data_IF_374181265477
#
_entry.id   IF_374181265477
#
_cell.length_a   1.000
_cell.length_b   1.000
_cell.length_c   1.000
_cell.angle_alpha   90.00
_cell.angle_beta   90.00
_cell.angle_gamma   90.00
#
_symmetry.space_group_name_H-M   'P 1'
#
loop_
_entity.id
_entity.type
_entity.pdbx_description
1 polymer ?
#
# COMPACT_ATOMS: atom_id res chain seq x y z
N UNK A 1 20.32 -41.01 -13.82
CA UNK A 1 20.80 -42.08 -14.98
C UNK A 1 21.00 -43.28 -14.80
N UNK A 2 20.64 -43.94 -15.34
CA UNK A 2 21.35 -45.71 -15.75
C UNK A 2 21.21 -45.87 -16.96
N UNK A 3 22.49 -46.00 -17.95
CA UNK A 3 22.02 -46.57 -19.50
C UNK A 3 22.39 -47.75 -19.22
N UNK A 4 20.93 -48.77 -19.85
CA UNK A 4 20.93 -49.99 -20.25
C UNK A 4 21.66 -50.10 -21.37
N UNK A 5 23.16 -50.83 -21.15
CA UNK A 5 24.25 -51.08 -22.92
C UNK A 5 23.22 -52.66 -23.09
N UNK A 6 22.41 -52.58 -24.34
CA UNK A 6 22.14 -53.87 -24.87
C UNK A 6 23.27 -54.21 -25.95
N UNK A 7 23.34 -55.46 -25.44
CA UNK A 7 25.16 -56.08 -25.64
C UNK A 7 24.30 -56.66 -27.38
N UNK A 8 25.05 -56.43 -28.23
CA UNK A 8 25.07 -56.37 -29.76
C UNK A 8 25.18 -58.46 -29.88
N UNK A 9 25.52 -58.75 -29.38
CA UNK A 9 25.88 -60.30 -29.57
C UNK A 9 24.65 -61.54 -29.53
N UNK A 10 23.21 -61.03 -30.27
CA UNK A 10 22.72 -61.80 -30.50
C UNK A 10 21.51 -62.14 -31.30
N UNK A 11 21.97 -61.19 -32.58
CA UNK A 11 21.87 -60.87 -33.95
C UNK A 11 22.26 -62.06 -35.03
N UNK A 12 23.12 -62.84 -34.47
CA UNK A 12 24.42 -63.47 -35.50
C UNK A 12 23.57 -65.23 -35.65
N UNK A 13 22.80 -65.59 -35.27
CA UNK A 13 22.16 -66.76 -34.70
C UNK A 13 20.96 -67.27 -35.58
N UNK A 14 19.87 -66.44 -36.11
CA UNK A 14 18.78 -66.73 -36.75
C UNK A 14 18.78 -66.45 -38.22
N UNK A 15 20.51 -66.33 -38.91
CA UNK A 15 20.86 -66.72 -40.45
C UNK A 15 21.14 -68.00 -41.03
N UNK A 16 21.38 -68.85 -39.86
CA UNK A 16 21.71 -69.99 -40.68
C UNK A 16 20.73 -70.75 -40.67
N UNK A 17 19.58 -71.15 -40.72
CA UNK A 17 18.70 -72.05 -40.69
C UNK A 17 17.77 -72.09 -41.87
N UNK A 18 18.01 -71.50 -43.04
CA UNK A 18 17.42 -71.36 -44.09
C UNK A 18 17.81 -71.85 -45.70
N UNK A 19 18.91 -72.51 -45.17
CA UNK A 19 19.11 -73.31 -46.96
C UNK A 19 19.84 -74.49 -46.84
N UNK A 20 19.12 -75.78 -46.02
CA UNK A 20 19.20 -76.94 -46.42
C UNK A 20 18.02 -77.70 -46.41
N UNK A 21 16.94 -77.03 -47.56
CA UNK A 21 16.02 -78.17 -47.86
C UNK A 21 15.29 -77.61 -49.16
N UNK A 22 16.35 -78.16 -50.09
CA UNK A 22 15.80 -78.24 -51.14
C UNK A 22 16.93 -79.09 -52.34
N UNK A 23 16.45 -80.07 -52.04
CA UNK A 23 16.49 -81.26 -53.06
C UNK A 23 16.10 -82.68 -52.10
N UNK A 24 15.33 -83.19 -52.50
CA UNK A 24 14.62 -84.36 -52.78
C UNK A 24 13.22 -84.24 -52.80
N UNK A 25 12.29 -84.65 -53.99
CA UNK A 25 11.01 -84.72 -54.24
C UNK A 25 10.34 -84.55 -55.61
N UNK A 26 10.17 -86.09 -55.96
CA UNK A 26 10.19 -86.35 -57.41
C UNK A 26 8.81 -85.76 -57.66
N UNK A 27 8.64 -85.14 -59.09
CA UNK A 27 7.12 -84.43 -59.56
C UNK A 27 6.32 -85.91 -59.67
N UNK A 28 5.23 -85.25 -58.74
CA UNK A 28 4.03 -85.83 -58.65
C UNK A 28 3.13 -84.56 -59.30
N UNK A 29 3.11 -84.58 -60.46
CA UNK A 29 1.91 -83.51 -60.90
C UNK A 29 0.50 -83.95 -60.32
N UNK A 30 0.41 -83.43 -59.39
CA UNK A 30 -0.87 -83.46 -59.12
C UNK A 30 -1.68 -82.30 -59.55
N UNK A 31 -2.61 -82.89 -60.65
CA UNK A 31 -3.43 -81.83 -61.38
C UNK A 31 -4.10 -80.68 -60.11
N UNK A 32 -4.06 -79.58 -60.02
CA UNK A 32 -4.40 -78.96 -59.23
C UNK A 32 -5.52 -78.39 -59.90
N UNK A 33 -6.45 -78.66 -59.29
CA UNK A 33 -7.84 -77.88 -60.20
C UNK A 33 -7.34 -76.69 -60.05
N UNK A 34 -8.37 -75.61 -60.86
CA UNK A 34 -8.24 -74.20 -61.25
C UNK A 34 -9.29 -74.04 -59.43
N UNK A 35 -9.86 -74.50 -58.88
CA UNK A 35 -11.02 -74.16 -58.07
C UNK A 35 -10.26 -74.64 -56.79
N UNK A 36 -9.49 -75.36 -56.87
CA UNK A 36 -8.38 -75.53 -55.38
C UNK A 36 -7.33 -74.33 -55.30
N UNK A 37 -6.73 -73.66 -56.67
CA UNK A 37 -6.27 -72.35 -56.29
C UNK A 37 -6.73 -71.23 -55.98
N UNK A 38 -8.23 -71.36 -56.53
CA UNK A 38 -9.18 -69.92 -56.16
C UNK A 38 -9.50 -70.35 -54.83
N UNK A 39 -9.79 -71.41 -54.35
CA UNK A 39 -10.14 -71.60 -52.49
C UNK A 39 -9.08 -71.28 -51.91
N UNK A 40 -7.72 -71.54 -52.36
CA UNK A 40 -6.29 -71.28 -51.33
C UNK A 40 -6.63 -69.94 -51.56
N UNK A 41 -6.37 -69.25 -52.69
CA UNK A 41 -6.22 -67.55 -52.69
C UNK A 41 -7.59 -66.90 -52.21
N UNK A 42 -8.51 -67.19 -52.14
CA UNK A 42 -9.15 -66.79 -50.75
C UNK A 42 -9.47 -66.61 -49.30
N UNK A 43 -8.59 -68.26 -48.94
CA UNK A 43 -8.25 -68.20 -47.64
C UNK A 43 -7.10 -67.65 -47.20
N UNK A 44 -6.25 -67.28 -48.62
CA UNK A 44 -5.31 -66.37 -48.07
C UNK A 44 -5.65 -64.90 -47.48
N UNK A 45 -6.73 -64.32 -48.91
CA UNK A 45 -7.49 -62.88 -48.76
C UNK A 45 -7.44 -62.87 -47.29
N UNK A 46 -8.36 -64.09 -46.93
CA UNK A 46 -9.52 -63.82 -45.61
C UNK A 46 -8.22 -63.82 -44.68
N UNK A 47 -7.76 -64.43 -44.44
CA UNK A 47 -6.62 -64.58 -43.46
C UNK A 47 -5.74 -62.94 -43.23
N UNK A 48 -5.57 -62.39 -44.40
CA UNK A 48 -4.53 -61.16 -44.84
C UNK A 48 -5.94 -60.24 -44.38
N UNK A 49 -7.14 -60.06 -44.47
CA UNK A 49 -8.43 -59.27 -44.02
C UNK A 49 -8.30 -59.53 -42.61
N UNK A 50 -8.00 -60.40 -42.14
CA UNK A 50 -8.17 -60.81 -40.51
C UNK A 50 -7.20 -59.96 -39.51
N UNK A 51 -5.83 -60.66 -40.42
CA UNK A 51 -4.78 -59.99 -39.81
C UNK A 51 -4.32 -58.39 -40.05
N UNK A 52 -5.06 -57.98 -41.13
CA UNK A 52 -5.28 -56.69 -41.03
C UNK A 52 -6.13 -55.51 -39.77
N UNK A 53 -7.11 -56.60 -39.97
CA UNK A 53 -7.96 -56.16 -38.99
C UNK A 53 -7.73 -55.94 -37.28
N UNK A 54 -6.99 -57.03 -37.17
CA UNK A 54 -6.09 -57.42 -36.20
C UNK A 54 -4.88 -55.94 -35.73
N UNK A 55 -4.61 -55.73 -36.73
CA UNK A 55 -3.18 -54.62 -36.55
C UNK A 55 -4.03 -53.11 -36.74
N UNK A 56 -5.21 -53.27 -37.34
CA UNK A 56 -5.96 -51.82 -37.14
C UNK A 56 -6.23 -51.92 -35.80
N UNK A 57 -7.23 -52.82 -35.03
CA UNK A 57 -7.34 -52.72 -33.57
C UNK A 57 -6.10 -52.68 -32.57
N UNK A 58 -5.22 -53.46 -33.14
CA UNK A 58 -3.68 -52.89 -32.19
C UNK A 58 -3.02 -51.76 -32.27
N UNK A 59 -3.31 -50.75 -33.34
CA UNK A 59 -2.77 -49.43 -33.53
C UNK A 59 -3.46 -48.20 -33.56
N UNK A 60 -5.42 -49.04 -33.21
CA UNK A 60 -6.33 -47.67 -32.54
C UNK A 60 -5.82 -48.16 -31.05
N UNK A 61 -6.11 -49.06 -30.91
CA UNK A 61 -5.76 -49.30 -29.29
C UNK A 61 -4.49 -48.58 -28.59
N UNK A 62 -3.69 -48.57 -29.65
CA UNK A 62 -2.04 -47.95 -29.34
C UNK A 62 -2.42 -46.30 -29.21
N UNK A 63 -3.23 -46.00 -30.27
CA UNK A 63 -3.22 -44.75 -30.40
C UNK A 63 -4.32 -43.74 -29.29
N UNK A 64 -5.33 -44.19 -28.58
CA UNK A 64 -6.16 -44.00 -27.66
C UNK A 64 -5.52 -44.08 -26.70
N UNK A 65 -4.72 -45.23 -26.28
CA UNK A 65 -3.32 -45.45 -25.13
C UNK A 65 -2.59 -44.04 -25.20
N UNK A 66 -2.22 -43.89 -26.25
CA UNK A 66 -0.92 -42.49 -26.15
C UNK A 66 -1.72 -41.39 -25.71
N UNK A 67 -2.70 -41.13 -26.26
CA UNK A 67 -3.49 -40.29 -26.52
C UNK A 67 -4.45 -40.01 -24.99
N UNK A 68 -4.92 -40.70 -24.33
CA UNK A 68 -4.87 -41.01 -22.99
C UNK A 68 -3.71 -40.60 -21.81
N UNK A 69 -2.35 -41.13 -22.34
CA UNK A 69 -1.29 -41.03 -21.22
C UNK A 69 -1.04 -39.59 -21.50
N UNK A 70 -1.09 -38.59 -22.52
CA UNK A 70 -0.56 -37.60 -22.75
C UNK A 70 -1.59 -36.58 -21.78
N UNK A 71 -3.13 -36.76 -22.33
CA UNK A 71 -4.04 -36.38 -21.12
C UNK A 71 -3.70 -36.15 -19.91
N UNK A 72 -3.32 -37.53 -19.45
CA UNK A 72 -3.11 -37.53 -17.62
C UNK A 72 -1.94 -36.64 -17.46
N UNK A 73 -0.78 -36.89 -18.24
CA UNK A 73 0.16 -36.23 -17.85
C UNK A 73 0.27 -34.54 -18.56
N UNK A 74 -0.52 -34.16 -18.56
CA UNK A 74 -1.16 -32.69 -19.14
C UNK A 74 -2.09 -32.31 -17.42
N UNK A 75 -3.09 -32.71 -17.34
CA UNK A 75 -3.18 -32.68 -15.90
C UNK A 75 -2.84 -32.79 -15.00
N UNK A 76 -1.33 -33.72 -14.66
CA UNK A 76 -0.52 -33.74 -13.87
C UNK A 76 0.34 -32.68 -13.69
N UNK A 77 0.70 -32.40 -15.12
CA UNK A 77 1.73 -31.26 -14.96
C UNK A 77 0.69 -29.59 -14.79
N UNK A 78 -0.51 -29.62 -15.18
CA UNK A 78 -1.32 -28.79 -14.51
C UNK A 78 -1.56 -29.00 -13.09
N UNK A 79 -1.73 -30.49 -12.16
CA UNK A 79 -2.03 -29.61 -10.73
C UNK A 79 -0.89 -29.73 -10.02
N UNK A 80 0.51 -30.21 -10.05
CA UNK A 80 1.98 -29.76 -10.02
C UNK A 80 1.95 -27.85 -9.85
N UNK A 81 1.54 -27.72 -11.00
CA UNK A 81 1.80 -26.23 -11.14
C UNK A 81 0.49 -25.21 -9.87
N UNK A 82 -0.30 -26.07 -10.08
CA UNK A 82 -1.52 -25.91 -8.88
C UNK A 82 -1.33 -25.64 -7.69
N UNK A 83 -0.80 -27.30 -7.01
CA UNK A 83 -0.02 -27.32 -5.55
C UNK A 83 0.91 -26.35 -5.48
N UNK A 84 2.10 -26.19 -6.06
CA UNK A 84 2.60 -25.18 -6.08
C UNK A 84 2.35 -24.03 -5.74
N UNK A 85 1.58 -23.39 -6.24
CA UNK A 85 0.76 -21.77 -6.14
C UNK A 85 0.27 -22.12 -5.33
N UNK A 86 -0.60 -22.56 -4.93
CA UNK A 86 -1.51 -23.07 -3.59
C UNK A 86 -0.40 -22.94 -2.20
N UNK A 87 0.13 -23.63 -2.16
CA UNK A 87 1.55 -24.43 -1.73
C UNK A 87 2.64 -22.64 -1.05
N UNK A 88 2.30 -21.90 -1.85
CA UNK A 88 3.42 -20.56 -2.25
C UNK A 88 1.89 -19.16 -1.29
N UNK A 89 0.71 -19.36 -1.88
CA UNK A 89 0.19 -18.86 -1.16
C UNK A 89 -0.57 -18.69 0.59
N UNK A 90 -0.46 -20.40 0.63
CA UNK A 90 -0.66 -21.09 1.96
C UNK A 90 0.68 -20.26 2.95
N UNK A 91 1.63 -20.43 2.26
CA UNK A 91 3.40 -20.00 3.22
C UNK A 91 3.22 -18.25 3.57
N UNK A 92 2.61 -17.72 2.08
CA UNK A 92 2.59 -16.17 2.22
C UNK A 92 1.19 -15.80 3.10
N UNK A 93 0.06 -17.01 3.39
CA UNK A 93 -1.07 -16.01 4.44
C UNK A 93 -0.38 -16.77 5.83
N UNK A 94 0.26 -17.59 6.15
CA UNK A 94 1.01 -18.35 7.43
C UNK A 94 1.76 -16.79 8.12
N UNK A 95 3.09 -17.13 7.06
CA UNK A 95 3.97 -15.44 7.53
C UNK A 95 2.43 -14.05 7.91
N UNK A 96 1.49 -14.23 6.81
CA UNK A 96 0.95 -13.00 7.74
C UNK A 96 0.27 -13.13 8.95
N UNK A 97 -0.43 -14.16 9.05
CA UNK A 97 -0.80 -14.68 10.52
C UNK A 97 0.24 -14.44 11.41
N UNK A 98 1.70 -14.72 11.69
CA UNK A 98 2.88 -14.61 12.31
C UNK A 98 2.61 -13.10 12.37
N UNK A 99 2.48 -12.36 11.66
CA UNK A 99 3.31 -10.78 11.65
C UNK A 99 1.93 -10.30 12.50
N UNK A 100 0.78 -10.79 12.40
CA UNK A 100 -0.51 -10.21 12.59
C UNK A 100 -0.80 -10.62 14.41
N UNK A 101 -0.19 -11.80 14.44
CA UNK A 101 -0.42 -11.94 16.01
C UNK A 101 0.72 -11.32 17.06
N UNK A 102 1.87 -11.35 16.56
CA UNK A 102 3.12 -10.42 16.95
C UNK A 102 2.50 -8.86 16.87
N UNK A 103 1.68 -8.57 16.09
CA UNK A 103 1.45 -7.28 16.40
C UNK A 103 0.38 -6.99 17.37
N UNK A 104 -0.86 -8.10 17.61
CA UNK A 104 -1.49 -8.10 18.52
C UNK A 104 -1.26 -8.43 19.70
N UNK A 105 -0.12 -9.30 19.75
CA UNK A 105 0.79 -8.78 21.48
C UNK A 105 1.12 -7.45 21.36
N UNK A 106 1.75 -6.93 20.40
CA UNK A 106 2.14 -5.35 20.81
C UNK A 106 1.28 -4.27 20.98
N UNK A 107 -0.02 -4.23 20.67
CA UNK A 107 -1.11 -3.68 21.14
C UNK A 107 -1.62 -3.49 22.39
N UNK A 108 -1.53 -4.28 23.25
CA UNK A 108 -1.66 -4.14 24.62
C UNK A 108 -0.29 -2.86 25.25
N UNK A 109 0.37 -3.44 24.59
CA UNK A 109 1.65 -2.41 24.86
C UNK A 109 1.58 -0.97 24.60
N UNK A 110 1.34 -0.91 23.63
CA UNK A 110 1.12 0.23 22.65
C UNK A 110 0.10 1.14 23.27
N UNK A 111 -1.01 0.27 23.07
CA UNK A 111 -2.10 0.97 24.12
C UNK A 111 -2.23 1.75 25.89
N UNK A 112 -1.23 0.91 26.59
CA UNK A 112 -1.09 1.58 27.77
C UNK A 112 0.15 2.64 27.86
N UNK A 113 0.77 2.81 26.55
CA UNK A 113 1.66 3.48 26.36
C UNK A 113 1.57 5.02 25.82
N UNK A 114 0.44 5.22 25.07
CA UNK A 114 -0.03 6.13 24.03
C UNK A 114 -0.85 6.62 24.76
N UNK A 115 -1.66 6.59 25.71
CA UNK A 115 -2.30 7.15 27.09
C UNK A 115 -1.95 8.39 27.42
N UNK A 116 -0.49 8.09 28.29
CA UNK A 116 0.56 9.09 28.75
C UNK A 116 1.40 9.93 27.88
N UNK A 117 1.35 9.41 26.70
CA UNK A 117 1.90 10.31 25.86
C UNK A 117 0.81 11.19 25.05
N UNK A 118 -0.28 10.90 24.76
CA UNK A 118 -1.37 11.98 24.45
C UNK A 118 -1.87 13.00 25.32
N UNK A 119 -1.35 12.30 27.08
CA UNK A 119 -1.72 13.44 28.21
C UNK A 119 -0.57 14.28 28.08
N UNK A 120 0.35 14.03 27.75
CA UNK A 120 1.83 14.88 27.68
C UNK A 120 1.43 15.85 27.02
N UNK A 121 1.27 15.21 25.44
CA UNK A 121 1.27 16.12 24.21
C UNK A 121 0.20 17.12 24.25
N UNK A 122 -1.09 17.19 24.64
CA UNK A 122 -1.79 18.15 25.20
C UNK A 122 -1.37 19.19 26.32
N UNK A 123 -0.66 18.65 27.24
CA UNK A 123 0.16 19.91 28.12
C UNK A 123 0.87 20.04 27.66
N UNK A 124 1.64 19.82 26.59
CA UNK A 124 2.81 20.46 25.77
C UNK A 124 1.74 21.67 25.15
N UNK A 125 0.69 21.28 24.58
CA UNK A 125 0.24 21.89 23.44
C UNK A 125 -0.57 23.42 24.82
N UNK A 126 -1.47 23.30 25.80
CA UNK A 126 -1.70 24.30 26.51
C UNK A 126 -0.28 24.80 27.09
N UNK A 127 0.99 24.48 27.37
CA UNK A 127 1.91 25.34 27.89
C UNK A 127 2.27 25.97 26.72
N UNK A 128 2.67 25.33 25.29
CA UNK A 128 2.87 26.33 24.04
C UNK A 128 1.92 28.04 23.86
N UNK A 129 0.66 27.34 24.22
CA UNK A 129 -0.14 28.62 24.31
C UNK A 129 -0.35 29.69 25.19
N UNK A 130 0.39 29.08 26.41
CA UNK A 130 0.53 29.83 27.47
C UNK A 130 1.58 30.96 27.38
N UNK A 131 2.78 30.54 26.62
CA UNK A 131 4.09 31.01 26.31
C UNK A 131 3.91 32.04 25.26
N UNK A 132 2.58 31.59 24.20
CA UNK A 132 3.10 32.28 23.06
C UNK A 132 2.66 33.42 23.20
N UNK A 133 2.30 34.32 21.63
CA UNK A 133 1.72 35.82 21.84
C UNK A 133 0.02 35.62 21.85
N UNK A 134 -0.79 36.58 22.81
CA UNK A 134 -1.68 36.67 22.96
C UNK A 134 -3.02 36.27 21.51
N UNK A 135 -2.97 35.72 20.68
CA UNK A 135 -3.83 35.54 19.57
C UNK A 135 -4.93 34.56 19.70
N UNK A 136 -5.71 34.90 19.54
CA UNK A 136 -7.66 33.50 19.38
C UNK A 136 -7.11 32.86 21.05
N UNK A 137 -7.23 33.38 21.65
CA UNK A 137 -6.95 32.19 23.10
C UNK A 137 -7.88 32.00 23.78
N UNK A 138 -9.29 32.33 23.52
CA UNK A 138 -10.70 31.18 23.71
C UNK A 138 -10.55 30.30 22.67
N UNK A 139 -10.79 30.25 21.32
CA UNK A 139 -10.64 28.85 20.58
C UNK A 139 -10.12 27.94 20.81
N UNK A 140 -8.41 28.61 21.01
CA UNK A 140 -7.38 27.51 21.51
C UNK A 140 -7.42 27.05 22.66
N UNK A 141 -8.15 28.18 23.78
CA UNK A 141 -7.79 26.62 25.12
C UNK A 141 -9.31 25.96 24.89
N UNK A 142 -10.55 26.10 24.59
CA UNK A 142 -11.72 25.67 23.96
C UNK A 142 -11.04 24.38 23.12
N UNK A 143 -10.24 24.44 22.58
CA UNK A 143 -10.06 23.06 21.90
C UNK A 143 -8.63 22.07 22.51
N UNK A 144 -7.98 23.09 23.56
CA UNK A 144 -7.55 22.34 24.15
C UNK A 144 -8.45 21.42 25.34
N UNK A 145 -9.57 21.81 26.15
CA UNK A 145 -10.55 21.71 26.93
C UNK A 145 -11.42 20.67 25.52
N UNK A 146 -11.59 20.62 24.53
CA UNK A 146 -12.34 20.12 24.04
C UNK A 146 -11.25 18.31 23.68
N UNK A 147 -10.08 18.46 23.62
CA UNK A 147 -9.07 17.73 23.58
C UNK A 147 -8.88 16.62 24.74
N UNK A 148 -9.26 17.29 26.23
CA UNK A 148 -8.97 16.97 27.32
C UNK A 148 -9.85 15.74 27.76
N UNK A 149 -11.49 16.38 26.99
CA UNK A 149 -12.70 15.83 27.01
C UNK A 149 -13.03 14.67 26.46
N UNK A 150 -12.41 14.75 24.78
CA UNK A 150 -12.13 13.30 23.93
C UNK A 150 -11.49 12.09 24.86
N UNK A 151 -10.35 12.84 25.50
CA UNK A 151 -9.60 11.74 25.91
C UNK A 151 -9.95 10.82 27.05
N UNK A 152 -10.85 11.60 27.93
CA UNK A 152 -11.57 10.56 28.78
C UNK A 152 -13.08 10.04 28.16
N UNK A 153 -13.69 10.37 27.34
CA UNK A 153 -14.16 9.50 26.30
C UNK A 153 -13.76 7.81 26.24
N UNK A 154 -14.90 7.27 26.52
CA UNK A 154 -14.92 5.50 26.18
C UNK A 154 -15.31 5.59 24.92
N UNK A 155 -16.32 6.16 24.39
CA UNK A 155 -16.91 5.47 23.22
C UNK A 155 -16.08 5.87 22.23
N UNK A 156 -15.03 6.81 21.98
CA UNK A 156 -13.95 7.26 20.98
C UNK A 156 -12.51 6.04 20.93
N UNK A 157 -12.34 5.27 19.80
CA UNK A 157 -11.51 4.84 19.86
C UNK A 157 -10.11 5.48 19.67
N UNK A 158 -8.86 4.34 20.11
CA UNK A 158 -7.56 5.48 20.45
C UNK A 158 -7.16 6.02 19.61
N UNK A 159 -7.01 5.27 18.42
CA UNK A 159 -6.55 5.80 17.13
C UNK A 159 -7.35 7.28 16.35
N UNK A 160 -8.56 7.17 17.04
CA UNK A 160 -9.38 8.64 16.47
C UNK A 160 -8.92 9.38 17.56
N UNK A 161 -8.71 9.59 18.96
CA UNK A 161 -8.04 10.44 19.98
C UNK A 161 -6.75 10.65 19.88
N UNK A 162 -5.70 9.87 18.94
CA UNK A 162 -4.10 10.55 18.60
C UNK A 162 -4.47 11.28 17.65
N UNK A 163 -5.43 10.83 16.42
CA UNK A 163 -5.65 11.78 14.98
C UNK A 163 -6.26 12.97 15.63
N UNK A 164 -7.17 13.05 16.94
CA UNK A 164 -7.49 14.76 17.01
C UNK A 164 -6.51 15.34 17.56
N UNK A 165 -5.77 14.61 18.44
CA UNK A 165 -4.03 15.66 18.72
C UNK A 165 -3.13 15.71 17.93
N UNK A 166 -3.36 14.89 17.12
CA UNK A 166 -2.06 15.30 16.13
C UNK A 166 -2.95 16.81 15.09
N UNK A 167 -3.90 16.62 14.64
CA UNK A 167 -4.54 17.69 13.85
C UNK A 167 -4.93 18.88 15.02
N UNK A 168 -5.13 18.74 16.13
CA UNK A 168 -4.76 20.38 17.29
C UNK A 168 -3.32 20.92 16.38
N UNK A 169 -2.13 19.73 16.90
CA UNK A 169 -0.78 20.14 16.51
C UNK A 169 -0.60 20.32 15.38
N UNK A 170 -1.29 20.32 14.19
CA UNK A 170 -1.16 20.68 12.87
C UNK A 170 -1.48 22.11 12.88
N UNK A 171 -2.78 22.04 13.57
CA UNK A 171 -3.38 23.50 13.58
C UNK A 171 -2.96 24.66 14.21
N UNK A 172 -1.80 24.30 15.52
CA UNK A 172 -0.53 25.07 16.41
C UNK A 172 0.71 25.26 15.57
N UNK A 173 0.91 24.67 14.18
CA UNK A 173 2.10 24.53 13.73
C UNK A 173 1.59 25.38 12.54
N UNK A 174 0.21 25.26 11.70
CA UNK A 174 -0.15 26.29 10.50
C UNK A 174 -0.36 27.66 10.82
N UNK A 175 -0.58 27.87 12.41
CA UNK A 175 -0.36 29.14 12.46
C UNK A 175 1.04 30.16 12.65
N UNK A 176 1.81 29.10 12.45
CA UNK A 176 3.01 29.45 11.92
C UNK A 176 3.51 30.24 10.78
N UNK A 177 2.86 29.77 9.64
CA UNK A 177 2.58 30.12 8.35
C UNK A 177 1.67 30.90 7.84
N UNK A 178 0.68 31.47 8.51
CA UNK A 178 -0.11 31.93 8.43
C UNK A 178 -0.34 32.65 8.83
N UNK A 179 -1.35 33.95 7.83
CA UNK A 179 -1.27 35.58 8.39
C UNK A 179 -2.90 35.75 8.16
N UNK A 180 -3.39 36.51 9.44
CA UNK A 180 -5.04 36.19 9.53
C UNK A 180 -5.42 37.81 10.38
N UNK A 181 -6.85 37.76 9.90
CA UNK A 181 -7.39 38.62 10.11
C UNK A 181 -8.16 38.24 10.53
N UNK A 182 -8.99 39.50 12.56
CA UNK A 182 -10.03 39.03 12.99
C UNK A 182 -9.82 40.19 14.22
N UNK A 183 -11.56 40.35 14.62
CA UNK A 183 -11.71 41.18 15.30
C UNK A 183 -11.98 40.98 16.68
N UNK A 184 -11.40 41.74 17.79
CA UNK A 184 -11.32 41.60 19.17
C UNK A 184 -11.49 42.29 19.70
N UNK A 185 -12.07 42.74 20.89
CA UNK A 185 -12.15 43.42 22.46
C UNK A 185 -10.91 43.19 23.14
N UNK A 186 -10.46 44.72 23.20
CA UNK A 186 -9.30 45.24 23.93
C UNK A 186 -9.56 45.97 24.59
N UNK A 187 -8.72 46.27 25.86
CA UNK A 187 -8.90 46.99 26.83
C UNK A 187 -7.21 47.91 26.26
N UNK A 188 -7.25 49.16 25.82
CA UNK A 188 -6.05 50.07 25.80
C UNK A 188 -6.56 51.39 26.24
N UNK A 189 -5.58 51.60 26.55
CA UNK A 189 -5.84 52.77 27.98
C UNK A 189 -6.89 53.68 28.73
N UNK A 190 -7.28 52.07 29.18
CA UNK A 190 -8.71 52.04 29.83
C UNK A 190 -9.84 52.12 29.13
N UNK A 191 -10.09 51.71 27.89
CA UNK A 191 -11.35 52.07 27.31
C UNK A 191 -11.03 50.58 26.91
N UNK A 192 -12.58 49.92 26.71
CA UNK A 192 -12.52 48.81 25.99
C UNK A 192 -13.30 49.02 24.71
N UNK A 193 -12.38 48.60 23.63
CA UNK A 193 -13.07 49.07 21.70
C UNK A 193 -12.51 48.02 21.20
N UNK A 194 -13.22 47.58 20.05
CA UNK A 194 -12.79 46.59 19.13
C UNK A 194 -11.87 46.80 18.39
N UNK A 195 -11.17 46.20 18.40
CA UNK A 195 -9.78 46.54 17.35
C UNK A 195 -9.78 45.80 16.09
N UNK A 196 -9.58 45.88 14.93
CA UNK A 196 -8.87 45.02 13.62
C UNK A 196 -7.46 44.49 14.23
N UNK A 197 -7.35 43.08 14.32
CA UNK A 197 -6.17 42.41 14.82
C UNK A 197 -5.57 41.74 13.35
N UNK A 198 -4.26 41.88 13.09
CA UNK A 198 -3.66 41.27 12.08
C UNK A 198 -2.58 40.48 12.74
N UNK A 199 -2.77 39.47 12.32
CA UNK A 199 -1.65 38.37 13.03
C UNK A 199 -0.80 37.74 11.58
N UNK A 200 0.80 38.16 12.01
CA UNK A 200 2.17 37.39 10.89
C UNK A 200 2.58 36.16 11.96
N UNK A 201 1.84 35.34 11.56
CA UNK A 201 2.18 33.55 11.73
C UNK A 201 2.49 34.00 13.10
N UNK A 202 3.70 33.64 14.44
CA UNK A 202 3.57 33.80 15.50
C UNK A 202 5.13 34.92 15.51
N UNK A 203 5.50 35.59 14.54
CA UNK A 203 6.49 36.67 14.80
C UNK A 203 5.73 37.99 15.34
N UNK A 204 4.40 38.64 15.08
CA UNK A 204 3.74 39.75 15.07
C UNK A 204 2.46 39.84 15.50
N UNK A 205 1.88 40.25 16.30
CA UNK A 205 0.55 40.56 16.21
C UNK A 205 0.27 42.19 16.58
N UNK A 206 -0.48 42.84 15.67
CA UNK A 206 -0.65 44.31 15.45
C UNK A 206 -2.49 44.65 15.49
N UNK A 207 -2.72 45.73 16.15
CA UNK A 207 -3.72 45.80 16.35
C UNK A 207 -3.98 47.07 15.82
N UNK A 208 -5.80 47.66 15.27
CA UNK A 208 -6.16 48.81 14.39
C UNK A 208 -7.24 49.28 14.49
N UNK A 209 -7.41 50.23 15.14
CA UNK A 209 -8.76 51.06 15.45
C UNK A 209 -9.64 51.43 14.12
N UNK A 210 -10.83 51.15 13.86
CA UNK A 210 -11.50 51.30 12.38
C UNK A 210 -11.58 52.53 11.86
N UNK A 211 -11.34 53.65 12.99
CA UNK A 211 -10.90 54.87 12.51
C UNK A 211 -9.96 55.04 12.10
N UNK A 212 -8.81 53.92 12.49
CA UNK A 212 -7.20 54.38 12.02
C UNK A 212 -6.27 55.13 12.66
N UNK A 213 -7.12 55.46 13.88
CA UNK A 213 -6.43 57.02 14.83
C UNK A 213 -5.68 56.03 15.71
N UNK A 214 -5.77 54.84 16.32
CA UNK A 214 -4.90 53.75 17.24
C UNK A 214 -4.23 52.79 16.67
N UNK A 215 -3.02 52.09 16.44
CA UNK A 215 -2.15 51.39 16.01
C UNK A 215 -1.36 51.02 16.59
N UNK A 216 -1.09 49.40 16.88
CA UNK A 216 0.28 49.05 17.91
C UNK A 216 0.20 47.46 17.62
N UNK A 217 0.81 46.91 18.40
CA UNK A 217 1.08 45.70 18.86
C UNK A 217 1.40 44.90 19.76
N UNK A 218 1.54 44.02 19.80
CA UNK A 218 1.83 43.27 21.13
C UNK A 218 3.44 43.08 21.20
N UNK A 219 3.67 43.55 21.89
CA UNK A 219 5.15 43.70 22.89
C UNK A 219 5.47 42.63 23.71
N UNK A 220 6.24 41.19 23.31
CA UNK A 220 6.11 40.34 23.72
C UNK A 220 7.48 40.49 25.02
N UNK A 221 8.49 41.41 25.09
CA UNK A 221 9.24 41.54 26.04
C UNK A 221 8.32 42.17 27.38
N UNK A 222 7.41 43.22 27.48
CA UNK A 222 6.69 43.91 27.80
C UNK A 222 5.37 42.89 28.32
N UNK A 223 4.86 42.23 27.65
CA UNK A 223 3.54 41.38 27.93
C UNK A 223 2.66 41.91 27.61
N UNK A 224 2.64 43.56 27.06
CA UNK A 224 1.22 44.22 27.06
C UNK A 224 1.08 44.84 25.53
N UNK A 225 -0.05 45.60 25.04
CA UNK A 225 -0.11 46.07 23.84
C UNK A 225 0.42 47.33 24.11
N UNK A 226 0.95 47.57 23.05
CA UNK A 226 2.50 48.97 23.02
C UNK A 226 1.12 49.59 21.48
N UNK A 227 1.41 50.81 21.80
CA UNK A 227 0.77 52.13 20.45
C UNK A 227 1.83 52.39 19.61
N UNK A 228 2.48 52.04 18.28
CA UNK A 228 2.72 52.48 17.29
C UNK A 228 2.86 54.16 16.56
N UNK A 229 4.14 53.88 16.76
CA UNK A 229 3.85 55.62 15.65
C UNK A 229 3.58 55.65 14.17
N UNK A 230 2.66 56.74 14.23
CA UNK A 230 1.83 56.96 12.97
C UNK A 230 2.53 57.08 11.79
N UNK A 231 4.10 56.53 11.64
CA UNK A 231 4.47 55.73 10.75
C UNK A 231 4.27 54.38 10.05
N UNK A 232 3.75 53.84 11.20
CA UNK A 232 3.35 52.24 11.04
C UNK A 232 1.90 52.48 10.82
N UNK A 233 1.20 53.41 10.56
CA UNK A 233 -0.55 53.37 10.47
C UNK A 233 -0.82 53.00 9.33
N UNK A 234 -0.08 53.49 7.94
CA UNK A 234 -0.53 52.93 6.63
C UNK A 234 -0.22 51.14 6.69
N UNK A 235 1.58 50.94 6.76
CA UNK A 235 1.66 49.30 6.97
C UNK A 235 0.82 48.26 7.58
N UNK A 236 0.52 48.78 8.64
CA UNK A 236 -0.46 47.80 9.60
C UNK A 236 -1.80 48.08 8.67
N UNK A 237 -2.33 48.86 8.19
CA UNK A 237 -3.65 48.82 7.45
C UNK A 237 -3.79 48.10 6.11
N UNK A 238 -2.51 48.22 5.37
CA UNK A 238 -1.85 47.58 4.41
C UNK A 238 -2.21 46.13 4.52
N UNK A 239 -1.65 45.45 5.68
CA UNK A 239 -1.35 44.29 6.09
C UNK A 239 -2.88 43.71 6.30
N UNK A 240 -3.48 44.39 7.14
CA UNK A 240 -4.90 43.52 7.29
C UNK A 240 -5.93 44.00 6.21
N UNK A 241 -5.73 44.77 5.18
CA UNK A 241 -6.02 44.56 3.94
C UNK A 241 -6.06 43.23 2.84
N UNK A 242 -4.38 43.00 3.28
CA UNK A 242 -4.09 41.92 2.63
C UNK A 242 -4.64 40.40 3.24
N UNK A 243 -4.64 40.47 4.40
CA UNK A 243 -5.54 39.47 5.21
C UNK A 243 -6.46 39.56 5.08
N UNK A 244 -7.56 40.47 4.90
CA UNK A 244 -8.60 40.11 4.49
C UNK A 244 -8.99 39.59 2.80
N UNK A 245 -8.00 39.78 1.76
CA UNK A 245 -8.17 39.34 0.46
C UNK A 245 -8.51 40.74 -0.38
N UNK A 246 -8.52 42.05 0.62
CA UNK A 246 -8.95 42.62 -0.70
C UNK A 246 -7.68 43.78 -1.45
N UNK A 247 -6.61 43.19 -1.54
CA UNK A 247 -5.44 43.54 -2.42
C UNK A 247 -4.98 42.60 -2.41
N UNK A 248 -4.09 42.63 -3.90
CA UNK A 248 -2.93 41.77 -3.97
C UNK A 248 -2.07 41.70 -3.02
N UNK A 249 -1.23 40.30 -2.10
CA UNK A 249 -0.37 40.21 -1.77
C UNK A 249 1.11 41.06 -2.19
N UNK A 250 0.84 41.92 -1.05
CA UNK A 250 2.23 43.22 -1.51
C UNK A 250 3.07 43.00 -0.19
N UNK A 251 4.46 43.45 -0.27
CA UNK A 251 5.47 43.35 0.84
C UNK A 251 5.11 44.47 2.14
N UNK A 252 4.84 44.16 3.17
CA UNK A 252 4.62 44.91 4.60
C UNK A 252 5.52 45.12 5.31
N UNK A 253 5.82 46.69 5.43
CA UNK A 253 7.44 46.65 6.74
C UNK A 253 6.58 46.93 7.98
N UNK A 254 6.50 45.96 8.63
CA UNK A 254 6.31 45.77 10.03
C UNK A 254 7.10 45.84 11.24
N UNK A 255 7.28 47.05 12.39
CA UNK A 255 8.08 46.31 13.37
C UNK A 255 8.34 44.89 14.02
N UNK A 256 9.25 44.26 14.24
CA UNK A 256 9.13 42.91 14.56
C UNK A 256 10.18 43.07 15.97
N UNK A 257 10.14 42.34 17.39
CA UNK A 257 10.96 42.25 18.09
C UNK A 257 11.74 41.63 17.90
N UNK A 258 13.15 42.20 18.24
CA UNK A 258 14.30 42.17 18.08
C UNK A 258 14.53 40.60 18.21
N UNK A 259 15.57 39.67 17.83
CA UNK A 259 15.41 38.52 18.40
C UNK A 259 16.22 38.45 19.56
N UNK A 260 15.93 37.44 21.14
CA UNK A 260 16.88 37.98 21.83
C UNK A 260 18.30 37.60 21.75
N UNK A 261 19.11 37.97 22.02
CA UNK A 261 20.40 38.48 21.96
C UNK A 261 21.25 36.54 22.58
N UNK A 262 21.33 35.89 21.63
CA UNK A 262 21.35 34.28 22.41
C UNK A 262 22.69 34.71 23.77
N UNK A 263 21.84 34.58 24.79
CA UNK A 263 22.60 34.86 25.84
C UNK A 263 23.65 34.09 25.87
N UNK A 264 25.26 34.16 25.79
CA UNK A 264 26.28 33.66 25.75
C UNK A 264 25.88 32.67 26.59
N UNK A 265 26.45 31.51 26.49
CA UNK A 265 26.54 29.90 27.30
C UNK A 265 27.93 29.75 27.80
#
# INVERSE_FOLDING_TARGET
MKRCKFSSRQITTAALAASVIAVAGGVFAQSVTVDQVLQADQRRLNLAQESQERINQVVEGARSLTDQYRAINKEIDGLKVYNRLMTAQTNGQNATLEDISISMDQVDVINRQIFPLMERMIDGIEQSIALDIPFLMEERTDRVAALKETLERSDVSVAEKFRKVMEAYQIENDYGSSNEYYTQSLEIGGQVREYNMLRIGRIGLYFQSDDTSVTGWWNAELGEYEELGNEHRNEVRKGIRVARQLIAPELVLLPVPAPDSAGGA
#
